data_IF_580494708950
#
_entry.id   IF_580494708950
#
_cell.length_a   1.000
_cell.length_b   1.000
_cell.length_c   1.000
_cell.angle_alpha   90.00
_cell.angle_beta   90.00
_cell.angle_gamma   90.00
#
_symmetry.space_group_name_H-M   'P 1'
#
loop_
_entity.id
_entity.type
_entity.pdbx_description
1 polymer ?
#
# COMPACT_ATOMS: atom_id res chain seq x y z
N UNK A 1 -31.66 -2.78 -1.79
CA UNK A 1 -30.34 -2.27 -1.74
C UNK A 1 -29.28 -3.27 -1.50
N UNK A 2 -28.62 -4.02 -2.62
CA UNK A 2 -27.77 -5.62 -2.93
C UNK A 2 -26.00 -4.50 -2.47
N UNK A 3 -25.92 -5.63 -1.09
CA UNK A 3 -24.72 -5.06 -0.61
C UNK A 3 -23.44 -5.99 -1.59
N UNK A 4 -22.77 -5.34 -2.31
CA UNK A 4 -21.72 -6.16 -3.20
C UNK A 4 -20.59 -6.50 -2.35
N UNK A 5 -20.38 -7.92 -2.30
CA UNK A 5 -19.45 -8.36 -1.32
C UNK A 5 -17.90 -8.44 -2.04
N UNK A 6 -17.11 -8.21 -1.62
CA UNK A 6 -15.57 -8.60 -2.20
C UNK A 6 -15.06 -9.29 -1.37
N UNK A 7 -13.83 -9.95 -2.07
CA UNK A 7 -12.88 -10.93 -1.45
C UNK A 7 -11.81 -10.24 -0.78
N UNK A 8 -11.79 -10.98 0.83
CA UNK A 8 -10.62 -10.12 0.85
C UNK A 8 -9.00 -10.28 1.16
N UNK A 9 -8.87 -11.15 -0.03
CA UNK A 9 -8.06 -12.28 -0.05
C UNK A 9 -7.11 -11.73 -1.50
N UNK A 10 -8.27 -11.24 -2.85
CA UNK A 10 -7.89 -11.38 -4.00
C UNK A 10 -8.98 -10.01 -4.89
N UNK A 11 -9.89 -8.95 -4.24
CA UNK A 11 -10.44 -8.45 -4.51
C UNK A 11 -11.35 -8.62 -5.33
N UNK A 12 -11.70 -9.62 -5.77
CA UNK A 12 -12.79 -9.78 -6.97
C UNK A 12 -14.37 -9.44 -6.06
N UNK A 13 -15.33 -8.71 -6.69
CA UNK A 13 -16.51 -8.19 -6.61
C UNK A 13 -17.89 -8.95 -6.95
N UNK A 14 -18.78 -9.08 -6.41
CA UNK A 14 -20.12 -9.74 -6.74
C UNK A 14 -20.03 -11.44 -7.09
N UNK A 15 -19.42 -11.69 -6.13
CA UNK A 15 -19.49 -13.09 -5.54
C UNK A 15 -20.73 -13.14 -4.32
N UNK A 16 -21.95 -14.21 -4.69
CA UNK A 16 -22.72 -14.30 -3.46
C UNK A 16 -21.75 -14.46 -2.08
N UNK A 17 -22.23 -14.24 -1.08
CA UNK A 17 -21.25 -14.66 0.19
C UNK A 17 -21.61 -16.38 0.31
N UNK A 18 -20.04 -17.15 0.23
CA UNK A 18 -19.82 -18.00 0.39
C UNK A 18 -18.68 -18.73 1.17
N UNK A 19 -18.32 -19.73 1.57
CA UNK A 19 -17.20 -20.19 2.12
C UNK A 19 -16.19 -19.76 1.52
N UNK A 20 -16.19 -20.04 0.16
CA UNK A 20 -14.65 -20.38 -0.62
C UNK A 20 -14.89 -19.51 -1.48
N UNK A 21 -13.87 -18.49 -1.53
CA UNK A 21 -13.77 -17.11 -3.33
C UNK A 21 -13.37 -18.28 -4.73
N UNK A 22 -14.61 -18.46 -5.08
CA UNK A 22 -14.66 -18.65 -6.52
C UNK A 22 -13.46 -18.66 -7.80
N UNK A 23 -12.50 -17.52 -7.78
CA UNK A 23 -11.66 -16.66 -8.13
C UNK A 23 -10.45 -16.98 -7.59
N UNK A 24 -10.09 -17.34 -6.22
CA UNK A 24 -8.56 -17.38 -5.73
C UNK A 24 -8.74 -18.70 -5.24
N UNK A 25 -9.79 -19.52 -4.82
CA UNK A 25 -10.03 -20.66 -3.79
C UNK A 25 -9.54 -20.52 -2.66
N UNK A 26 -9.25 -19.49 -2.17
CA UNK A 26 -9.13 -19.24 -0.41
C UNK A 26 -10.80 -19.50 0.08
N UNK A 27 -10.12 -19.91 1.71
CA UNK A 27 -11.50 -19.83 2.39
C UNK A 27 -11.29 -18.33 3.12
N UNK A 28 -12.55 -18.04 2.69
CA UNK A 28 -13.06 -16.74 3.87
C UNK A 28 -12.71 -16.41 5.32
N UNK A 29 -13.27 -18.08 5.73
CA UNK A 29 -13.43 -18.14 7.20
C UNK A 29 -11.66 -18.14 7.83
N UNK A 30 -10.70 -18.82 6.84
CA UNK A 30 -9.42 -18.49 7.14
C UNK A 30 -8.81 -17.08 7.27
N UNK A 31 -9.65 -16.04 6.80
CA UNK A 31 -9.18 -14.68 6.82
C UNK A 31 -8.74 -13.58 8.17
N UNK A 32 -9.66 -14.85 9.33
CA UNK A 32 -9.92 -14.11 10.51
C UNK A 32 -8.69 -14.61 11.34
N UNK A 33 -8.30 -15.64 10.32
CA UNK A 33 -6.67 -16.16 11.44
C UNK A 33 -5.57 -15.68 10.93
N UNK A 34 -5.67 -14.51 10.27
CA UNK A 34 -4.10 -13.58 9.58
C UNK A 34 -3.73 -12.45 10.65
N UNK A 35 -2.75 -12.02 11.05
CA UNK A 35 -2.27 -11.09 11.93
C UNK A 35 -3.09 -10.03 10.87
N UNK A 36 -3.18 -8.62 11.97
CA UNK A 36 -3.78 -7.81 11.00
C UNK A 36 -2.78 -7.20 10.40
N UNK A 37 -1.38 -7.18 10.83
CA UNK A 37 -1.26 -6.38 9.07
C UNK A 37 -0.99 -7.26 7.87
N UNK A 38 -1.03 -8.80 7.95
CA UNK A 38 -1.14 -9.19 7.30
C UNK A 38 -2.42 -9.06 6.27
N UNK A 39 -3.39 -8.96 7.18
CA UNK A 39 -4.76 -8.89 6.34
C UNK A 39 -4.48 -7.35 6.11
N UNK A 40 -3.84 -6.51 6.14
CA UNK A 40 -3.15 -4.92 5.51
C UNK A 40 -3.20 -5.52 4.44
N UNK A 41 -1.78 -6.01 4.37
CA UNK A 41 -1.58 -6.88 2.77
C UNK A 41 -1.93 -6.94 2.35
N UNK A 42 -3.43 -7.79 2.17
CA UNK A 42 -4.44 -7.95 1.30
C UNK A 42 -4.88 -7.26 1.02
N UNK A 43 -5.22 -6.31 1.81
CA UNK A 43 -6.20 -5.11 1.66
C UNK A 43 -5.27 -3.93 0.41
N UNK A 44 -4.16 -4.07 0.43
CA UNK A 44 -3.63 -3.60 -0.47
C UNK A 44 -3.76 -3.30 -1.96
N UNK A 45 -4.66 -5.06 -2.61
CA UNK A 45 -5.04 -5.12 -3.44
C UNK A 45 -6.50 -4.99 -3.75
N UNK A 46 -7.20 -4.40 -2.85
CA UNK A 46 -8.63 -3.87 -3.09
C UNK A 46 -8.72 -3.44 -4.04
N UNK A 47 -10.08 -3.31 -4.74
CA UNK A 47 -10.23 -2.51 -6.04
C UNK A 47 -10.64 -1.23 -5.42
N UNK A 48 -11.49 -1.06 -4.00
CA UNK A 48 -11.59 0.62 -3.89
C UNK A 48 -10.21 1.18 -3.41
N UNK A 49 -10.09 2.14 -4.13
CA UNK A 49 -8.68 3.40 -3.95
C UNK A 49 -8.24 3.58 -2.06
N UNK A 50 -9.65 3.85 -1.89
CA UNK A 50 -9.72 4.11 0.04
C UNK A 50 -9.57 3.52 1.06
N UNK A 51 -9.75 2.25 0.36
CA UNK A 51 -9.05 1.18 1.05
C UNK A 51 -7.72 0.59 1.24
N UNK A 52 -7.70 0.73 0.37
CA UNK A 52 -5.67 0.39 -0.40
C UNK A 52 -4.88 2.05 0.52
N UNK A 53 -5.61 3.06 0.35
CA UNK A 53 -5.21 3.74 0.69
C UNK A 53 -5.15 3.91 2.21
N UNK A 54 -6.30 3.61 3.17
CA UNK A 54 -6.61 3.37 4.81
C UNK A 54 -4.69 2.47 5.15
N UNK A 55 -5.38 1.18 4.00
CA UNK A 55 -4.11 0.13 4.41
C UNK A 55 -2.81 0.56 4.45
N UNK A 56 -2.75 1.44 3.23
CA UNK A 56 -1.05 2.10 3.32
C UNK A 56 -0.91 2.89 4.78
N UNK A 57 -1.31 3.95 4.69
CA UNK A 57 -1.43 4.83 5.74
C UNK A 57 -1.06 3.86 7.00
N UNK A 58 -2.22 2.88 7.90
CA UNK A 58 -1.69 2.27 8.78
C UNK A 58 -0.65 1.01 8.64
N UNK A 59 -0.23 0.86 7.84
CA UNK A 59 1.22 0.15 7.92
C UNK A 59 2.12 1.24 7.63
N UNK A 60 2.65 2.08 7.36
CA UNK A 60 3.04 3.06 7.52
C UNK A 60 3.08 3.61 9.30
N UNK A 61 2.05 4.13 9.84
CA UNK A 61 1.66 3.75 11.50
C UNK A 61 2.66 3.00 11.74
N UNK A 62 2.14 1.74 11.79
CA UNK A 62 2.71 0.26 12.30
C UNK A 62 4.44 0.25 12.06
N UNK A 63 5.32 1.11 11.22
CA UNK A 63 6.20 1.08 10.92
C UNK A 63 6.40 -0.51 10.22
N UNK A 64 5.68 -0.38 9.35
CA UNK A 64 5.95 -2.58 9.48
C UNK A 64 6.78 -2.45 7.86
N UNK A 65 7.77 -2.92 7.68
CA UNK A 65 8.99 -3.21 7.44
C UNK A 65 8.80 -4.03 5.56
N UNK A 66 7.78 -5.42 6.16
CA UNK A 66 7.46 -6.13 5.55
C UNK A 66 6.26 -5.76 4.30
N UNK A 67 5.50 -4.58 4.20
CA UNK A 67 4.87 -3.68 3.78
C UNK A 67 5.55 -3.31 2.23
N UNK A 68 7.24 -2.44 3.22
CA UNK A 68 8.07 -2.06 1.27
C UNK A 68 7.79 -2.86 0.08
N UNK A 69 7.43 -4.24 0.01
CA UNK A 69 8.04 -4.67 -1.32
C UNK A 69 6.42 -4.33 -2.05
N UNK A 70 5.51 -4.27 -1.13
CA UNK A 70 4.47 -4.32 -1.55
C UNK A 70 3.81 -3.01 -2.15
N UNK A 71 4.30 -1.76 -1.95
CA UNK A 71 4.71 -0.71 -2.15
C UNK A 71 4.97 -0.06 -3.55
N UNK A 72 6.70 -1.03 -3.24
CA UNK A 72 7.37 -1.34 -4.82
C UNK A 72 6.27 -2.08 -5.94
N UNK A 73 5.64 -2.53 -5.98
CA UNK A 73 4.62 -3.61 -6.46
C UNK A 73 3.81 -2.68 -7.24
N UNK A 74 3.22 -1.43 -6.06
CA UNK A 74 2.05 -0.78 -6.21
C UNK A 74 2.42 0.34 -7.11
N UNK A 75 3.53 1.09 -6.54
CA UNK A 75 4.60 2.45 -7.49
C UNK A 75 4.84 1.98 -9.17
N UNK A 76 5.56 0.21 -9.37
CA UNK A 76 5.38 0.04 -10.56
C UNK A 76 4.27 -0.59 -11.50
N UNK A 77 3.48 -0.36 -10.75
CA UNK A 77 1.63 -0.67 -11.56
C UNK A 77 1.03 0.93 -11.98
N UNK A 78 1.90 1.97 -11.79
CA UNK A 78 1.26 3.32 -12.17
C UNK A 78 -0.01 3.43 -11.22
N UNK A 79 0.23 3.13 -9.77
CA UNK A 79 -0.95 4.17 -9.15
C UNK A 79 -1.24 5.60 -9.38
N UNK A 80 -2.33 6.02 -9.20
CA UNK A 80 -2.69 7.70 -8.85
C UNK A 80 -1.81 8.09 -7.97
N UNK A 81 -1.55 9.51 -8.27
CA UNK A 81 -1.08 10.46 -7.96
C UNK A 81 -1.41 10.73 -6.08
N UNK A 82 -2.52 10.25 -5.62
CA UNK A 82 -2.91 10.35 -4.38
C UNK A 82 -2.29 9.17 -3.82
N UNK A 83 -2.67 8.00 -3.72
CA UNK A 83 -2.15 6.70 -3.24
C UNK A 83 -0.59 6.87 -3.55
N UNK A 84 0.19 7.14 -4.34
CA UNK A 84 1.82 7.41 -4.36
C UNK A 84 1.93 8.30 -3.06
N UNK A 85 1.39 9.52 -3.39
CA UNK A 85 1.65 10.34 -1.64
C UNK A 85 1.54 9.81 -0.47
N UNK A 86 0.36 8.70 -0.55
CA UNK A 86 0.17 8.37 0.94
C UNK A 86 1.01 7.15 0.44
N UNK A 87 1.71 6.42 -0.01
CA UNK A 87 3.19 5.73 -0.04
C UNK A 87 4.27 6.40 0.30
N UNK A 88 4.71 7.64 -0.26
CA UNK A 88 5.51 8.34 0.14
C UNK A 88 5.75 8.53 1.90
N UNK A 89 4.55 9.33 2.90
CA UNK A 89 3.63 9.19 3.67
C UNK A 89 4.25 8.15 4.87
N UNK A 90 3.66 6.73 3.76
CA UNK A 90 4.08 5.39 4.70
C UNK A 90 5.73 5.23 4.94
N UNK A 91 6.25 5.17 3.63
CA UNK A 91 7.96 5.02 3.22
C UNK A 91 8.41 5.86 4.35
N UNK A 92 8.10 6.93 4.73
CA UNK A 92 8.94 8.06 5.65
C UNK A 92 8.67 7.29 7.16
N UNK A 93 7.86 7.08 7.77
CA UNK A 93 7.25 6.23 8.88
C UNK A 93 7.95 5.11 8.98
N UNK A 94 7.95 4.53 7.95
CA UNK A 94 8.83 2.92 8.11
C UNK A 94 9.98 3.45 8.38
N UNK A 95 10.85 4.05 7.89
CA UNK A 95 12.43 4.51 7.62
C UNK A 95 13.11 3.18 7.63
N UNK A 96 13.30 2.48 7.09
CA UNK A 96 14.27 1.11 6.90
C UNK A 96 15.09 1.53 5.49
N UNK A 97 16.03 1.11 5.35
CA UNK A 97 17.22 1.45 4.11
C UNK A 97 16.19 1.28 2.49
N UNK A 98 15.58 -0.09 2.74
CA UNK A 98 14.64 -0.05 1.57
C UNK A 98 13.50 0.79 1.25
N UNK A 99 13.09 1.17 2.30
CA UNK A 99 11.72 2.32 1.94
C UNK A 99 12.08 3.72 1.73
N UNK A 100 13.75 3.90 2.29
CA UNK A 100 14.97 5.14 2.34
C UNK A 100 14.81 4.87 0.49
N UNK A 101 15.10 4.14 -0.26
CA UNK A 101 15.46 3.76 -1.33
C UNK A 101 14.29 3.77 -2.27
N UNK A 102 12.89 3.55 -1.68
CA UNK A 102 12.33 3.07 -2.70
C UNK A 102 11.26 4.88 -2.69
N UNK A 103 11.79 5.64 -1.67
CA UNK A 103 11.29 6.77 -1.70
C UNK A 103 11.88 7.89 -2.82
N UNK A 104 13.57 7.64 -2.24
CA UNK A 104 14.18 8.35 -3.40
C UNK A 104 13.66 8.01 -4.84
N UNK A 105 13.54 7.31 -5.35
CA UNK A 105 13.02 6.69 -6.54
C UNK A 105 11.38 7.78 -7.00
N UNK A 106 10.92 8.14 -5.76
CA UNK A 106 9.84 8.63 -5.99
C UNK A 106 10.13 10.21 -5.88
N UNK A 107 11.11 10.73 -5.43
CA UNK A 107 11.54 11.86 -5.18
C UNK A 107 11.97 12.34 -6.88
N UNK A 108 11.92 11.43 -7.72
CA UNK A 108 12.24 12.02 -9.34
C UNK A 108 11.16 11.52 -10.28
N UNK A 109 10.05 11.28 -9.49
CA UNK A 109 8.75 10.75 -10.43
C UNK A 109 8.41 12.00 -11.03
N UNK A 110 7.67 12.35 -12.57
CA UNK A 110 7.47 12.79 -13.47
C UNK A 110 6.44 14.10 -12.66
N UNK A 111 5.54 13.35 -11.82
CA UNK A 111 4.42 14.42 -11.15
C UNK A 111 4.82 15.59 -10.40
N UNK A 112 4.80 16.89 -10.38
CA UNK A 112 4.82 17.68 -9.12
C UNK A 112 4.37 17.30 -7.66
N UNK A 113 3.44 16.68 -7.78
CA UNK A 113 2.66 16.44 -6.45
C UNK A 113 3.48 15.02 -5.96
N UNK A 114 4.04 14.47 -6.76
CA UNK A 114 4.36 13.16 -5.63
C UNK A 114 5.80 13.65 -5.62
N UNK A 115 6.88 14.76 -5.95
CA UNK A 115 7.91 15.26 -5.64
C UNK A 115 8.04 15.92 -4.20
N UNK A 116 6.75 16.48 -4.12
CA UNK A 116 6.55 17.92 -3.31
C UNK A 116 6.08 16.78 -2.13
N UNK A 117 5.26 15.63 -2.49
CA UNK A 117 4.97 14.72 -1.01
C UNK A 117 6.68 13.98 -0.46
N UNK A 118 7.36 14.14 -1.38
CA UNK A 118 8.46 13.41 -0.76
C UNK A 118 9.34 14.32 -0.25
N UNK A 119 9.77 15.90 -0.55
CA UNK A 119 10.45 17.23 0.27
C UNK A 119 9.66 17.09 1.59
N UNK A 120 8.24 17.21 1.42
CA UNK A 120 7.42 17.47 2.86
C UNK A 120 7.48 15.99 3.61
N UNK A 121 7.87 14.91 3.70
CA UNK A 121 8.14 14.49 4.14
C UNK A 121 9.34 13.33 4.47
N UNK A 122 10.17 14.83 4.28
CA UNK A 122 11.98 14.46 4.06
C UNK A 122 12.66 13.38 3.62
N UNK A 123 12.34 12.65 2.52
CA UNK A 123 12.68 12.11 2.16
C UNK A 123 12.76 12.38 0.51
N UNK A 124 13.76 11.60 -0.19
CA UNK A 124 13.89 11.63 -1.14
C UNK A 124 14.52 12.92 -1.68
N UNK A 125 16.09 12.94 -1.81
CA UNK A 125 16.88 13.58 -2.01
C UNK A 125 18.19 13.31 -1.48
N UNK A 126 19.87 12.63 -1.50
CA UNK A 126 20.69 11.95 -1.34
C UNK A 126 21.86 12.80 -2.33
N UNK A 127 22.06 14.28 -2.20
CA UNK A 127 23.31 14.63 -2.41
C UNK A 127 23.35 15.42 -1.28
N UNK A 128 24.64 15.69 -0.58
CA UNK A 128 25.39 17.18 0.25
C UNK A 128 24.74 17.40 1.55
N UNK A 129 25.88 16.94 2.51
CA UNK A 129 25.84 17.39 3.77
C UNK A 129 26.77 16.67 4.82
N UNK A 130 27.98 16.92 4.00
CA UNK A 130 29.24 16.67 4.70
C UNK A 130 29.72 17.91 5.55
N UNK A 131 29.60 18.45 6.50
CA UNK A 131 30.28 19.06 7.74
C UNK A 131 29.65 19.02 9.03
#
# INVERSE_FOLDING_TARGET
>A
MSTTFFCPFCGISGQEAGEVCTRCGKSLDSWKEHPFEERLLLTLRHPITEQRMLAIRILGQRRYERAVPFFAEMIAAGQDVYTLREIVSALARINSPESRALADRLGKHPSPVVREACDRAGVGSGEGGAR
#
